data_IF_559449652326
#
_entry.id   IF_559449652326
#
_cell.length_a   1.000
_cell.length_b   1.000
_cell.length_c   1.000
_cell.angle_alpha   90.00
_cell.angle_beta   90.00
_cell.angle_gamma   90.00
#
_symmetry.space_group_name_H-M   'P 1'
#
loop_
_entity.id
_entity.type
_entity.pdbx_description
1 polymer ?
#
# COMPACT_ATOMS: atom_id res chain seq x y z
N UNK A 1 -5.26 66.58 -57.10
CA UNK A 1 -5.97 64.64 -57.37
C UNK A 1 -4.68 64.17 -56.00
N UNK A 2 -4.92 63.76 -55.19
CA UNK A 2 -3.88 62.11 -54.96
C UNK A 2 -4.73 61.88 -53.27
N UNK A 3 -5.69 60.65 -53.92
CA UNK A 3 -6.41 60.12 -52.70
C UNK A 3 -5.44 59.64 -51.83
N UNK A 4 -5.72 59.54 -50.87
CA UNK A 4 -5.09 58.95 -49.25
C UNK A 4 -5.75 57.63 -48.65
N UNK A 5 -4.97 56.58 -49.44
CA UNK A 5 -5.95 55.43 -48.62
C UNK A 5 -5.69 55.10 -47.48
N UNK A 6 -6.73 55.85 -46.08
CA UNK A 6 -6.87 55.30 -44.71
C UNK A 6 -6.91 53.40 -44.39
N UNK A 7 -5.48 52.69 -44.15
CA UNK A 7 -5.30 51.82 -43.23
C UNK A 7 -6.17 51.33 -42.04
N UNK A 8 -7.14 50.96 -42.09
CA UNK A 8 -8.13 50.44 -40.35
C UNK A 8 -7.27 49.49 -40.04
N UNK A 9 -6.19 49.63 -39.33
CA UNK A 9 -5.28 48.26 -38.70
C UNK A 9 -6.92 47.97 -37.81
N UNK A 10 -7.13 46.49 -37.86
CA UNK A 10 -7.73 46.24 -36.91
C UNK A 10 -6.90 44.82 -35.73
N UNK A 11 -6.74 45.57 -35.02
CA UNK A 11 -5.61 44.95 -33.74
C UNK A 11 -6.82 43.79 -32.61
N UNK A 12 -6.84 42.37 -33.42
CA UNK A 12 -7.61 41.62 -32.58
C UNK A 12 -6.79 40.99 -31.24
N UNK A 13 -7.19 41.35 -30.26
CA UNK A 13 -6.83 41.25 -28.93
C UNK A 13 -7.23 39.83 -28.69
N UNK A 14 -5.96 38.77 -28.65
CA UNK A 14 -6.39 37.25 -28.44
C UNK A 14 -5.97 37.07 -26.94
N UNK A 15 -7.17 36.84 -26.19
CA UNK A 15 -6.95 36.80 -24.78
C UNK A 15 -6.78 35.51 -24.50
N UNK A 16 -5.83 35.05 -23.54
CA UNK A 16 -5.14 33.56 -23.69
C UNK A 16 -6.85 33.50 -22.40
N UNK A 17 -7.19 32.72 -22.75
CA UNK A 17 -8.11 31.41 -21.85
C UNK A 17 -7.33 30.92 -20.31
N UNK A 18 -7.46 31.58 -19.53
CA UNK A 18 -6.96 30.81 -18.56
C UNK A 18 -7.43 29.75 -18.30
N UNK A 19 -7.53 28.11 -18.66
CA UNK A 19 -7.97 27.21 -18.08
C UNK A 19 -7.92 26.99 -16.55
N UNK A 20 -8.61 27.17 -15.67
CA UNK A 20 -8.18 27.29 -14.12
C UNK A 20 -8.60 25.76 -14.08
N UNK A 21 -7.39 24.87 -13.98
CA UNK A 21 -7.35 23.63 -13.67
C UNK A 21 -7.68 22.55 -12.57
N UNK A 22 -9.25 22.68 -12.17
CA UNK A 22 -9.45 22.56 -10.91
C UNK A 22 -8.52 21.46 -10.03
N UNK A 23 -7.97 21.66 -9.71
CA UNK A 23 -7.33 20.40 -8.41
C UNK A 23 -8.57 19.92 -7.86
N UNK A 24 -8.75 19.06 -8.32
CA UNK A 24 -9.54 18.19 -7.91
C UNK A 24 -8.81 17.47 -6.25
N UNK A 25 -9.21 17.92 -5.35
CA UNK A 25 -8.73 16.82 -4.16
C UNK A 25 -8.45 15.54 -4.29
N UNK A 26 -7.74 15.16 -3.60
CA UNK A 26 -7.38 13.71 -3.85
C UNK A 26 -9.14 13.17 -3.12
N UNK A 27 -10.07 12.44 -3.76
CA UNK A 27 -11.20 11.84 -2.72
C UNK A 27 -10.99 10.72 -1.88
N UNK A 28 -10.97 10.92 -0.67
CA UNK A 28 -10.46 9.51 0.18
C UNK A 28 -11.11 8.66 0.04
N UNK A 29 -10.51 7.35 0.03
CA UNK A 29 -10.75 6.29 -0.45
C UNK A 29 -11.70 5.47 0.94
N UNK A 30 -12.81 5.55 0.92
CA UNK A 30 -13.31 4.82 2.41
C UNK A 30 -13.70 3.28 2.23
N UNK A 31 -13.66 2.49 3.01
CA UNK A 31 -13.77 0.83 2.51
C UNK A 31 -14.50 1.06 4.14
N UNK A 32 -15.52 -0.30 3.97
CA UNK A 32 -16.57 -1.21 5.08
C UNK A 32 -16.31 -2.39 4.83
N UNK A 33 -15.54 -3.03 5.83
CA UNK A 33 -14.77 -4.34 6.24
C UNK A 33 -15.78 -5.16 7.18
N UNK A 34 -16.48 -6.08 6.60
CA UNK A 34 -17.72 -6.66 7.37
C UNK A 34 -17.14 -7.98 8.24
N UNK A 35 -17.40 -8.33 9.59
CA UNK A 35 -17.08 -9.54 9.97
C UNK A 35 -17.79 -10.16 10.42
N UNK A 36 -18.36 -11.32 10.57
CA UNK A 36 -19.23 -12.14 11.66
C UNK A 36 -18.75 -12.11 12.93
N UNK A 37 -17.40 -12.35 13.05
CA UNK A 37 -16.32 -11.48 14.57
C UNK A 37 -15.37 -11.36 14.42
N UNK A 38 -14.67 -10.45 15.13
CA UNK A 38 -13.48 -9.49 15.10
C UNK A 38 -13.18 -9.83 16.29
N UNK A 39 -11.90 -9.97 16.68
CA UNK A 39 -11.22 -9.59 17.58
C UNK A 39 -10.37 -8.18 17.16
N UNK A 40 -10.45 -7.45 18.38
CA UNK A 40 -9.82 -6.06 18.25
C UNK A 40 -8.23 -6.15 18.86
N UNK A 41 -7.63 -5.44 18.66
CA UNK A 41 -6.09 -5.49 19.59
C UNK A 41 -6.42 -5.52 21.11
N UNK A 42 -7.28 -5.22 21.34
CA UNK A 42 -7.58 -4.81 23.18
C UNK A 42 -8.31 -6.00 23.52
N UNK A 43 -8.18 -6.91 22.97
CA UNK A 43 -8.87 -7.96 23.50
C UNK A 43 -10.37 -8.08 23.38
N UNK A 44 -11.21 -7.53 22.43
CA UNK A 44 -12.91 -7.26 22.67
C UNK A 44 -13.05 -8.16 21.40
N UNK A 45 -13.61 -9.10 21.63
CA UNK A 45 -14.76 -10.11 20.56
C UNK A 45 -15.75 -9.06 20.50
N UNK A 46 -15.90 -8.55 18.96
CA UNK A 46 -17.01 -7.88 17.88
C UNK A 46 -18.08 -9.18 17.72
N UNK A 47 -18.92 -9.03 17.53
CA UNK A 47 -19.72 -10.08 16.20
C UNK A 47 -20.83 -9.00 15.69
N UNK A 48 -20.97 -9.70 14.22
CA UNK A 48 -21.20 -8.56 13.13
C UNK A 48 -20.48 -7.37 13.02
N UNK A 49 -19.32 -7.05 13.03
CA UNK A 49 -17.89 -6.05 13.01
C UNK A 49 -18.10 -5.29 11.53
N UNK A 50 -18.12 -4.25 11.78
CA UNK A 50 -17.63 -3.37 10.64
C UNK A 50 -16.57 -2.25 11.11
N UNK A 51 -15.66 -2.75 10.21
CA UNK A 51 -14.05 -1.49 10.28
C UNK A 51 -14.73 -0.97 9.11
N UNK A 52 -14.53 0.33 9.34
CA UNK A 52 -14.50 1.60 8.81
C UNK A 52 -13.01 2.09 8.26
N UNK A 53 -12.69 2.58 7.40
CA UNK A 53 -10.74 2.60 6.91
C UNK A 53 -11.37 4.09 5.88
N UNK A 54 -10.53 5.02 6.15
CA UNK A 54 -10.38 5.68 5.55
C UNK A 54 -8.75 5.97 5.10
N UNK A 55 -8.39 5.73 3.73
CA UNK A 55 -7.34 5.67 3.29
C UNK A 55 -6.59 4.55 3.70
N UNK A 56 -5.43 4.68 4.41
CA UNK A 56 -4.60 3.30 4.94
C UNK A 56 -4.90 3.28 6.65
N UNK A 57 -6.02 4.15 7.04
CA UNK A 57 -6.42 4.00 8.47
C UNK A 57 -7.21 3.85 8.73
N UNK A 58 -7.82 2.63 10.06
CA UNK A 58 -8.80 2.75 10.47
C UNK A 58 -9.50 3.23 11.25
N UNK A 59 -10.43 3.85 10.78
CA UNK A 59 -10.96 4.93 11.10
C UNK A 59 -12.34 4.67 12.45
N UNK A 60 -12.62 3.43 12.51
CA UNK A 60 -13.85 2.78 13.67
C UNK A 60 -14.33 1.43 13.32
N UNK A 61 -14.26 0.64 14.26
CA UNK A 61 -14.83 -0.60 14.87
C UNK A 61 -16.57 -0.14 15.09
N UNK A 62 -17.81 -0.65 14.40
CA UNK A 62 -19.32 -0.41 14.67
C UNK A 62 -19.34 -1.53 14.49
N UNK A 63 -20.68 -2.18 15.17
CA UNK A 63 -21.81 -2.76 14.70
C UNK A 63 -23.04 -2.58 14.31
N UNK A 64 -23.28 -1.16 13.73
CA UNK A 64 -24.49 -0.12 13.66
C UNK A 64 -23.93 -0.22 12.20
N UNK A 65 -25.09 -0.84 10.97
CA UNK A 65 -24.84 -0.46 9.20
C UNK A 65 -25.24 0.95 8.72
N UNK A 66 -25.35 1.56 9.32
CA UNK A 66 -25.84 2.96 9.33
C UNK A 66 -25.41 3.76 9.46
N UNK A 67 -23.78 3.41 9.93
CA UNK A 67 -22.34 3.99 9.84
C UNK A 67 -21.61 3.95 8.99
N UNK A 68 -22.19 2.83 8.14
CA UNK A 68 -21.35 2.97 6.71
C UNK A 68 -21.37 4.54 5.93
N UNK A 69 -20.60 4.36 5.58
CA UNK A 69 -20.92 6.03 4.47
C UNK A 69 -21.47 5.85 3.37
N UNK A 70 -22.39 6.62 2.73
CA UNK A 70 -23.36 5.99 1.45
C UNK A 70 -22.39 5.74 0.03
N UNK A 71 -20.97 5.98 0.10
CA UNK A 71 -20.18 5.75 -1.31
C UNK A 71 -18.94 5.16 -0.54
N UNK A 72 -18.93 4.32 0.51
CA UNK A 72 -17.49 3.31 1.04
C UNK A 72 -18.12 1.86 0.33
N UNK A 73 -16.82 1.94 -0.07
CA UNK A 73 -16.41 0.17 -0.55
C UNK A 73 -16.93 -0.88 0.30
N UNK A 74 -18.11 -1.39 0.51
CA UNK A 74 -18.47 -2.51 0.88
C UNK A 74 -17.56 -3.95 0.76
N UNK A 75 -16.75 -4.72 1.76
CA UNK A 75 -15.88 -5.79 1.52
C UNK A 75 -16.54 -6.98 2.62
N UNK A 76 -17.56 -7.86 1.82
CA UNK A 76 -17.99 -8.34 2.69
C UNK A 76 -17.39 -9.76 3.27
N UNK A 77 -16.70 -9.97 4.62
CA UNK A 77 -16.43 -11.36 4.90
C UNK A 77 -17.22 -11.51 6.42
N UNK A 78 -18.31 -11.46 6.01
CA UNK A 78 -19.56 -11.77 7.65
C UNK A 78 -19.34 -13.14 7.93
N UNK A 79 -18.65 -14.08 6.81
CA UNK A 79 -18.43 -15.17 7.15
C UNK A 79 -16.91 -16.06 7.25
N UNK A 80 -16.16 -14.52 7.67
CA UNK A 80 -14.70 -15.03 8.78
C UNK A 80 -15.12 -14.27 9.87
N UNK A 81 -13.90 -14.91 10.85
CA UNK A 81 -13.31 -14.14 11.78
C UNK A 81 -12.06 -12.82 11.15
N UNK A 82 -12.22 -11.62 12.01
CA UNK A 82 -11.33 -10.80 11.97
C UNK A 82 -10.29 -10.87 12.96
N UNK A 83 -8.92 -10.59 12.28
CA UNK A 83 -8.07 -10.20 13.20
C UNK A 83 -7.28 -9.25 12.98
N UNK A 84 -6.04 -8.02 13.77
CA UNK A 84 -5.39 -7.34 13.80
C UNK A 84 -4.40 -8.55 13.09
N UNK A 85 -3.50 -7.93 11.92
CA UNK A 85 -2.06 -8.28 11.33
C UNK A 85 -1.42 -9.06 11.93
N UNK A 86 -0.76 -9.98 11.86
CA UNK A 86 0.36 -10.15 13.18
C UNK A 86 1.70 -10.15 12.34
N UNK A 87 2.62 -10.11 13.48
CA UNK A 87 3.50 -8.76 13.94
C UNK A 87 4.69 -10.17 14.19
N UNK A 88 5.45 -10.37 13.19
CA UNK A 88 6.98 -11.17 13.76
C UNK A 88 8.11 -10.43 13.81
N UNK A 89 8.80 -10.65 14.88
CA UNK A 89 9.36 -9.43 15.51
C UNK A 89 11.20 -9.91 15.43
N UNK A 90 11.54 -11.06 14.35
CA UNK A 90 12.28 -11.66 13.99
C UNK A 90 12.70 -12.15 12.40
N UNK A 91 12.83 -11.64 11.67
CA UNK A 91 12.92 -12.48 10.26
C UNK A 91 14.17 -11.49 9.97
N UNK A 92 14.59 -12.48 8.29
CA UNK A 92 15.70 -12.11 7.91
C UNK A 92 15.03 -12.04 6.35
N UNK A 93 14.63 -11.12 5.98
CA UNK A 93 13.23 -11.02 4.75
C UNK A 93 14.25 -11.25 3.40
N UNK A 94 15.05 -10.72 2.97
CA UNK A 94 15.66 -10.51 2.30
C UNK A 94 16.55 -11.74 2.13
N UNK A 95 16.78 -12.97 2.67
CA UNK A 95 17.58 -14.48 2.71
C UNK A 95 16.44 -14.92 1.98
N UNK A 96 17.05 -15.36 0.77
CA UNK A 96 16.60 -15.81 -0.08
C UNK A 96 17.40 -17.18 -0.35
N UNK A 97 17.01 -18.50 0.03
CA UNK A 97 17.12 -20.25 -0.31
C UNK A 97 16.12 -20.68 -1.36
N UNK A 98 16.31 -21.15 -2.11
CA UNK A 98 15.63 -22.15 -3.02
C UNK A 98 14.97 -23.38 -2.61
N UNK A 99 16.31 -23.68 -1.47
CA UNK A 99 16.03 -25.14 -0.83
C UNK A 99 15.98 -26.44 -1.66
N UNK A 100 16.95 -26.12 -2.64
CA UNK A 100 17.74 -27.08 -3.60
C UNK A 100 18.07 -28.17 -2.84
N UNK A 101 17.79 -29.31 -3.28
CA UNK A 101 18.54 -30.27 -2.52
C UNK A 101 20.17 -30.39 -2.74
N UNK A 102 20.64 -30.75 -1.53
CA UNK A 102 21.95 -30.77 -1.92
C UNK A 102 22.96 -29.76 -1.54
N UNK A 103 22.57 -28.35 -1.59
CA UNK A 103 23.31 -27.47 -1.73
C UNK A 103 23.37 -27.00 0.24
N UNK A 104 24.67 -26.78 -0.07
CA UNK A 104 25.04 -25.54 1.41
C UNK A 104 24.12 -24.62 1.66
N UNK A 105 23.59 -24.10 2.53
CA UNK A 105 23.34 -22.71 3.15
C UNK A 105 24.05 -21.66 3.04
N UNK A 106 25.09 -21.68 2.83
CA UNK A 106 25.96 -20.66 2.74
C UNK A 106 26.28 -19.95 1.49
N UNK A 107 26.13 -21.14 0.87
CA UNK A 107 26.45 -20.93 -1.15
C UNK A 107 25.08 -20.44 -1.34
N UNK A 108 23.57 -20.91 -0.79
CA UNK A 108 23.12 -20.23 -1.20
C UNK A 108 22.87 -18.54 -1.36
N UNK A 109 22.74 -17.95 0.29
CA UNK A 109 22.57 -17.07 0.94
C UNK A 109 24.12 -16.40 -0.19
N UNK A 110 25.14 -16.72 -0.20
CA UNK A 110 26.05 -16.40 -1.35
C UNK A 110 26.15 -16.25 -3.12
N UNK A 111 25.57 -16.90 -3.41
CA UNK A 111 24.89 -16.92 -4.71
C UNK A 111 24.68 -15.91 -5.86
N UNK A 112 23.77 -14.83 -4.82
CA UNK A 112 23.55 -14.18 -6.18
C UNK A 112 24.06 -12.23 -5.64
N UNK A 113 23.68 -11.52 -6.48
CA UNK A 113 23.96 -9.81 -6.38
C UNK A 113 22.78 -9.39 -5.35
N UNK A 114 23.30 -7.90 -4.54
CA UNK A 114 22.08 -7.52 -3.70
C UNK A 114 20.92 -7.37 -4.37
N UNK A 115 20.96 -6.54 -5.64
CA UNK A 115 19.29 -6.65 -6.33
C UNK A 115 19.22 -7.57 -6.68
N UNK A 116 19.51 -8.63 -7.11
CA UNK A 116 18.81 -10.04 -7.52
C UNK A 116 18.21 -10.40 -5.94
N UNK A 117 18.45 -10.74 -4.87
CA UNK A 117 18.38 -10.86 -3.46
C UNK A 117 17.33 -10.09 -3.22
N UNK A 118 17.09 -9.13 -3.08
CA UNK A 118 16.09 -7.53 -2.90
C UNK A 118 14.72 -8.48 -3.98
N UNK A 119 15.16 -8.89 -5.24
CA UNK A 119 13.75 -8.98 -6.33
C UNK A 119 13.64 -10.26 -5.97
N UNK A 120 13.86 -11.44 -5.33
CA UNK A 120 13.63 -12.98 -5.20
C UNK A 120 12.92 -12.59 -4.01
N UNK A 121 13.40 -12.05 -2.84
CA UNK A 121 12.96 -11.62 -1.94
C UNK A 121 11.32 -11.12 -1.76
N UNK A 122 10.86 -10.74 -2.99
CA UNK A 122 9.53 -9.92 -3.28
C UNK A 122 8.48 -11.38 -2.87
N UNK A 123 8.69 -12.69 -3.48
CA UNK A 123 8.06 -13.65 -3.23
C UNK A 123 7.81 -13.84 -1.99
N UNK A 124 8.58 -14.13 -0.72
CA UNK A 124 8.93 -14.22 0.44
C UNK A 124 7.75 -13.20 1.27
N UNK A 125 8.02 -11.78 0.96
CA UNK A 125 7.33 -10.50 1.66
C UNK A 125 5.50 -10.84 0.98
N UNK A 126 5.22 -11.56 0.12
CA UNK A 126 3.98 -11.97 -0.43
C UNK A 126 3.28 -12.91 -0.16
N UNK A 127 4.22 -13.81 0.50
CA UNK A 127 3.93 -15.33 1.05
C UNK A 127 3.70 -14.84 2.70
N UNK A 128 4.46 -13.88 3.11
CA UNK A 128 4.56 -13.37 4.71
C UNK A 128 2.92 -12.68 5.04
N UNK A 129 2.57 -11.88 4.12
CA UNK A 129 1.48 -11.25 4.04
C UNK A 129 -0.01 -12.09 3.63
N UNK A 130 0.38 -12.93 2.90
CA UNK A 130 -0.77 -13.96 2.82
C UNK A 130 -0.80 -14.75 3.74
N UNK A 131 0.23 -15.32 4.82
CA UNK A 131 0.03 -15.79 6.11
C UNK A 131 -0.13 -14.89 7.33
N UNK A 132 -0.81 -13.85 6.59
CA UNK A 132 -1.42 -12.65 7.91
C UNK A 132 -0.45 -11.91 8.87
N UNK A 133 0.96 -12.19 8.20
CA UNK A 133 1.99 -11.31 8.96
C UNK A 133 2.24 -9.67 8.51
N UNK A 134 1.22 -8.90 9.16
CA UNK A 134 1.59 -7.73 8.08
C UNK A 134 2.73 -6.67 8.77
N UNK A 135 2.93 -6.54 9.94
CA UNK A 135 4.40 -6.10 9.96
C UNK A 135 5.61 -7.07 10.92
N UNK A 136 7.07 -6.85 10.34
CA UNK A 136 7.90 -7.53 10.56
C UNK A 136 9.10 -7.00 10.77
N UNK A 137 9.93 -7.31 12.01
CA UNK A 137 11.21 -6.54 12.70
C UNK A 137 12.16 -7.68 11.72
N UNK A 138 13.10 -6.66 11.03
CA UNK A 138 14.06 -7.66 10.17
C UNK A 138 15.87 -7.36 11.47
N UNK A 139 16.36 -8.32 10.82
CA UNK A 139 17.61 -8.50 11.99
C UNK A 139 18.72 -8.56 11.29
N UNK A 140 18.64 -8.11 9.73
CA UNK A 140 19.39 -7.95 9.45
C UNK A 140 19.70 -8.39 8.05
N UNK A 141 20.47 -8.35 7.10
CA UNK A 141 21.00 -8.37 5.84
C UNK A 141 22.12 -8.18 5.28
N UNK A 142 22.57 -8.76 4.32
CA UNK A 142 23.96 -8.43 3.69
C UNK A 142 23.72 -7.29 2.96
N UNK A 143 24.87 -6.20 3.17
CA UNK A 143 24.67 -4.66 2.07
C UNK A 143 23.87 -4.17 2.31
N UNK A 144 22.67 -4.05 3.31
CA UNK A 144 21.70 -2.97 3.10
C UNK A 144 20.18 -3.38 2.31
N UNK A 145 19.90 -4.48 2.06
CA UNK A 145 19.27 -5.21 1.32
C UNK A 145 17.66 -5.17 1.77
N UNK A 146 17.40 -5.31 3.27
CA UNK A 146 16.66 -4.67 4.13
C UNK A 146 16.36 -3.68 4.25
N UNK A 147 16.97 -2.53 4.04
CA UNK A 147 16.68 -1.26 4.27
C UNK A 147 16.33 -1.08 2.59
N UNK A 148 17.00 -1.55 1.23
CA UNK A 148 15.99 -1.28 0.06
C UNK A 148 14.66 -1.61 -0.09
N UNK A 149 14.41 -3.39 0.66
CA UNK A 149 13.36 -3.80 0.41
C UNK A 149 11.90 -2.92 1.10
N UNK A 150 12.61 -2.20 2.50
CA UNK A 150 11.60 -1.48 3.50
C UNK A 150 11.50 -0.24 2.63
N UNK A 151 11.78 0.40 1.92
CA UNK A 151 11.81 1.45 1.04
C UNK A 151 11.00 1.20 -0.12
N UNK A 152 11.09 -0.07 -0.68
CA UNK A 152 10.53 -0.35 -2.16
C UNK A 152 8.83 -0.60 -1.32
N UNK A 153 8.67 -1.75 -0.18
CA UNK A 153 7.55 -1.68 0.52
C UNK A 153 6.37 -0.38 0.94
N UNK A 154 7.32 0.88 1.55
CA UNK A 154 6.86 1.85 2.40
C UNK A 154 6.51 2.98 0.73
N UNK A 155 7.00 2.99 -0.47
CA UNK A 155 6.25 3.47 -1.88
C UNK A 155 5.53 2.58 -2.55
N UNK A 156 4.96 1.88 -2.21
CA UNK A 156 4.33 1.19 -3.04
C UNK A 156 4.21 0.22 -4.39
N UNK A 157 5.98 0.49 -4.37
CA UNK A 157 6.94 -0.43 -5.54
C UNK A 157 6.64 -1.77 -5.36
N UNK A 158 6.94 -2.21 -3.87
CA UNK A 158 6.57 -4.19 -3.55
C UNK A 158 5.47 -4.12 -2.53
N UNK A 159 4.76 -5.18 -2.54
CA UNK A 159 3.65 -5.63 -1.95
C UNK A 159 4.67 -7.00 -0.48
N UNK A 160 4.58 -6.20 0.35
CA UNK A 160 4.97 -7.15 1.57
C UNK A 160 4.53 -5.86 2.96
N UNK A 161 5.24 -7.15 4.33
CA UNK A 161 4.53 -6.61 5.35
C UNK A 161 5.26 -5.23 5.54
N UNK A 162 5.01 -4.22 6.59
CA UNK A 162 5.54 -2.91 6.62
C UNK A 162 6.93 -3.84 8.07
N UNK A 163 7.77 -3.26 7.32
CA UNK A 163 9.11 -3.43 7.73
C UNK A 163 9.68 -2.80 9.18
N UNK A 164 10.60 -3.31 9.85
CA UNK A 164 11.61 -2.28 10.36
C UNK A 164 12.54 -3.05 10.44
N UNK A 165 13.82 -2.15 9.94
CA UNK A 165 15.47 -2.82 9.93
C UNK A 165 16.16 -1.61 10.83
#
# INVERSE_FOLDING_TARGET
MKLSKLLLSTCLLLLPAISLAQSSSPTKSLKAVKFGKLWDAHGKLWTNAIVLIEDDKIKSVTTNSSDIPAHAQIIDLSKFTGLPGLIDVHTHMTIYTDETPGQPMLKQLTANPPAVEVFLARKGALRTLEAGVTTVRDLGSDQYEDIAMRDLIKHGEMLGPRMFV
#
